data_IF_119955669135
#
_entry.id   IF_119955669135
#
_cell.length_a   1.000
_cell.length_b   1.000
_cell.length_c   1.000
_cell.angle_alpha   90.00
_cell.angle_beta   90.00
_cell.angle_gamma   90.00
#
_symmetry.space_group_name_H-M   'P 1'
#
loop_
_entity.id
_entity.type
_entity.pdbx_description
1 polymer ?
#
# COMPACT_ATOMS: atom_id res chain seq x y z
N UNK A 1 0.75 -5.41 5.03
CA UNK A 1 1.60 -7.35 4.70
C UNK A 1 1.52 -7.63 3.62
N UNK A 2 1.09 -7.48 2.44
CA UNK A 2 0.21 -7.98 0.86
C UNK A 2 1.88 -7.36 0.09
N UNK A 3 2.87 -6.72 0.61
CA UNK A 3 4.26 -5.88 0.04
C UNK A 3 5.07 -7.01 0.76
N UNK A 4 5.01 -6.78 1.88
CA UNK A 4 6.16 -8.09 2.54
C UNK A 4 5.95 -9.21 2.27
N UNK A 5 5.05 -9.75 1.47
CA UNK A 5 4.96 -11.23 0.99
C UNK A 5 5.09 -11.11 -0.49
N UNK A 6 5.79 -9.89 -0.76
CA UNK A 6 6.10 -9.87 -2.54
C UNK A 6 5.47 -9.58 -3.49
N UNK A 7 3.99 -9.38 -3.29
CA UNK A 7 3.27 -8.51 -3.90
C UNK A 7 3.70 -7.21 -4.46
N UNK A 8 3.74 -6.69 -5.51
CA UNK A 8 3.68 -5.07 -6.03
C UNK A 8 2.30 -4.82 -5.14
N UNK A 9 2.24 -3.71 -4.61
CA UNK A 9 1.33 -2.80 -3.85
C UNK A 9 1.19 -1.04 -4.46
N UNK A 10 0.28 -0.82 -5.03
CA UNK A 10 -0.40 0.68 -4.99
C UNK A 10 -1.16 0.71 -3.97
N UNK A 11 -0.63 2.11 -3.07
CA UNK A 11 -1.84 3.01 -1.89
C UNK A 11 -2.10 4.33 -2.98
N UNK A 12 -3.15 3.88 -2.99
CA UNK A 12 -4.11 4.93 -3.36
C UNK A 12 -4.58 5.81 -2.25
N UNK A 13 -4.44 7.30 -2.43
CA UNK A 13 -5.41 7.62 -1.49
C UNK A 13 -5.93 9.19 -1.89
N UNK A 14 -6.65 10.26 -1.15
CA UNK A 14 -7.15 11.38 -1.81
C UNK A 14 -6.00 12.48 -1.90
N UNK A 15 -4.62 12.24 -1.40
CA UNK A 15 -3.77 13.38 -1.24
C UNK A 15 -2.37 12.66 -1.07
N UNK A 16 -1.42 13.18 -1.61
CA UNK A 16 -0.21 13.03 -1.59
C UNK A 16 0.21 13.81 -0.03
N UNK A 17 -0.25 14.40 0.60
CA UNK A 17 0.27 14.70 1.97
C UNK A 17 0.00 13.06 3.12
N UNK A 18 -1.03 12.54 2.70
CA UNK A 18 -2.11 11.56 3.58
C UNK A 18 -1.16 10.49 2.70
N UNK A 19 -0.73 10.16 1.75
CA UNK A 19 0.01 9.41 1.22
C UNK A 19 1.67 9.12 2.19
N UNK A 20 2.24 10.16 2.22
CA UNK A 20 3.61 10.69 2.25
C UNK A 20 3.14 10.12 3.95
N UNK A 21 2.07 10.43 4.95
CA UNK A 21 2.00 9.77 6.26
C UNK A 21 2.03 8.64 6.40
N UNK A 22 0.95 8.19 5.43
CA UNK A 22 1.01 6.46 5.30
C UNK A 22 2.29 5.72 5.11
N UNK A 23 3.12 5.97 4.13
CA UNK A 23 4.46 5.58 4.08
C UNK A 23 5.33 5.61 5.27
N UNK A 24 5.42 6.82 5.97
CA UNK A 24 6.40 6.85 6.93
C UNK A 24 5.47 5.76 8.34
N UNK A 25 4.53 5.94 8.62
CA UNK A 25 3.92 4.94 9.21
C UNK A 25 3.90 3.62 9.23
N UNK A 26 4.12 3.29 7.68
CA UNK A 26 4.64 1.45 7.13
C UNK A 26 5.86 1.62 7.34
N UNK A 27 6.71 2.42 7.13
CA UNK A 27 8.00 2.40 7.63
C UNK A 27 8.43 2.28 9.17
N UNK A 28 7.89 2.96 9.79
CA UNK A 28 7.88 2.57 11.22
C UNK A 28 7.29 1.30 11.72
N UNK A 29 6.89 0.76 11.38
CA UNK A 29 6.13 -0.29 11.64
C UNK A 29 7.39 -1.24 11.16
N UNK A 30 7.31 -1.89 9.91
CA UNK A 30 8.57 -2.21 9.40
C UNK A 30 9.82 -2.41 10.53
N UNK A 31 10.36 -1.00 10.36
CA UNK A 31 11.48 -1.10 11.28
C UNK A 31 11.36 -1.94 12.76
N UNK A 32 10.27 -1.43 13.83
CA UNK A 32 9.63 -2.22 15.09
C UNK A 32 9.51 -3.70 14.81
N UNK A 33 9.13 -4.31 13.26
CA UNK A 33 9.49 -5.72 12.98
C UNK A 33 10.58 -6.45 12.66
N UNK A 34 10.93 -5.36 12.33
CA UNK A 34 12.40 -5.59 11.81
C UNK A 34 13.46 -6.03 13.17
N UNK A 35 13.60 -4.97 13.74
CA UNK A 35 14.65 -4.84 15.09
C UNK A 35 13.58 -6.30 15.87
N UNK A 36 12.75 -7.17 16.20
CA UNK A 36 12.41 -8.03 16.80
C UNK A 36 12.69 -9.44 15.86
N UNK A 37 12.58 -9.38 14.32
CA UNK A 37 13.21 -10.58 13.52
C UNK A 37 14.75 -10.47 13.49
N UNK A 38 15.21 -9.64 13.65
CA UNK A 38 16.36 -9.66 12.91
C UNK A 38 17.16 -9.30 13.78
N UNK A 39 17.00 -9.03 15.57
CA UNK A 39 17.36 -8.43 16.73
C UNK A 39 18.97 -8.95 16.27
N UNK A 40 19.53 -10.24 15.77
CA UNK A 40 21.15 -10.77 16.26
C UNK A 40 21.67 -10.48 14.68
N UNK A 41 20.87 -9.87 13.56
CA UNK A 41 21.39 -9.64 12.42
C UNK A 41 20.94 -8.35 11.73
N UNK A 42 21.06 -6.79 12.46
CA UNK A 42 20.57 -5.92 12.11
C UNK A 42 20.26 -5.40 10.44
N UNK A 43 21.90 -6.14 9.87
CA UNK A 43 21.78 -5.54 8.08
C UNK A 43 20.98 -6.38 7.27
N UNK A 44 20.54 -7.55 8.00
CA UNK A 44 19.53 -8.11 7.00
C UNK A 44 17.75 -7.52 7.45
N UNK A 45 17.83 -7.17 8.77
CA UNK A 45 17.03 -6.09 8.87
C UNK A 45 16.78 -5.08 7.93
N UNK A 46 17.85 -3.95 7.76
CA UNK A 46 17.88 -3.62 6.87
C UNK A 46 17.53 -3.92 5.17
N UNK A 47 17.91 -4.64 4.99
CA UNK A 47 17.35 -4.95 3.71
C UNK A 47 16.24 -5.35 3.53
N UNK A 48 15.56 -6.16 4.12
CA UNK A 48 13.98 -6.50 4.53
C UNK A 48 13.50 -5.62 4.44
N UNK A 49 13.51 -4.53 5.22
CA UNK A 49 12.46 -3.01 4.98
C UNK A 49 13.13 -2.40 4.12
N UNK A 50 13.99 -2.24 2.73
CA UNK A 50 14.21 -1.83 2.14
C UNK A 50 13.56 -2.70 0.46
N UNK A 51 13.33 -3.97 0.83
CA UNK A 51 13.10 -4.61 -0.22
C UNK A 51 11.01 -4.36 0.12
N UNK A 52 10.68 -4.32 1.01
CA UNK A 52 9.29 -3.89 1.24
C UNK A 52 8.64 -2.67 0.76
N UNK A 53 10.21 -1.73 1.01
CA UNK A 53 9.38 -0.58 0.22
C UNK A 53 8.83 -0.20 -0.86
N UNK A 54 9.91 -0.70 -1.41
CA UNK A 54 10.29 -1.11 -2.96
C UNK A 54 9.20 -1.80 -3.87
N UNK A 55 8.35 -2.29 -2.84
CA UNK A 55 7.22 -2.93 -3.47
C UNK A 55 6.57 -2.01 -3.30
N UNK A 56 6.16 -1.31 -2.63
CA UNK A 56 5.19 -0.08 -2.18
C UNK A 56 5.26 1.16 -3.38
N UNK A 57 4.31 1.41 -4.43
CA UNK A 57 4.31 2.83 -4.87
C UNK A 57 3.15 3.56 -4.51
N UNK A 58 2.92 4.99 -5.09
CA UNK A 58 1.36 5.67 -3.69
C UNK A 58 1.27 6.43 -5.61
N UNK A 59 -0.32 6.65 -5.62
CA UNK A 59 -1.04 7.56 -6.63
C UNK A 59 -2.20 7.93 -5.52
N UNK A 60 -2.25 9.23 -6.51
CA UNK A 60 -3.97 9.86 -6.45
C UNK A 60 -4.94 9.71 -7.03
N UNK A 61 -4.83 9.03 -7.75
CA UNK A 61 -5.59 8.01 -9.45
C UNK A 61 -5.94 7.03 -9.27
N UNK A 62 -6.98 6.45 -8.55
CA UNK A 62 -7.20 5.08 -8.68
C UNK A 62 -7.64 4.80 -10.23
N UNK A 63 -8.37 5.30 -10.62
CA UNK A 63 -8.71 4.73 -12.69
C UNK A 63 -7.52 4.85 -13.04
N UNK A 64 -6.63 5.57 -13.38
CA UNK A 64 -5.14 5.25 -13.92
C UNK A 64 -4.42 3.67 -13.84
N UNK A 65 -4.59 3.62 -11.99
CA UNK A 65 -3.79 1.90 -11.64
C UNK A 65 -4.56 0.80 -11.86
N UNK A 66 -6.14 0.89 -11.68
CA UNK A 66 -6.55 -0.76 -11.88
C UNK A 66 -6.59 -1.55 -13.26
N UNK A 67 -6.41 -0.57 -14.24
CA UNK A 67 -5.87 -0.86 -15.46
C UNK A 67 -5.04 -2.15 -15.50
N UNK A 68 -3.96 -2.10 -14.78
CA UNK A 68 -2.94 -2.83 -14.44
C UNK A 68 -2.68 -3.93 -13.19
N UNK A 69 -4.04 -3.93 -12.62
CA UNK A 69 -4.03 -4.39 -10.84
C UNK A 69 -5.29 -5.28 -11.30
N UNK A 70 -4.51 -6.92 -10.26
CA UNK A 70 -4.75 -7.84 -10.39
C UNK A 70 -6.12 -7.92 -9.89
N UNK A 71 -6.01 -7.44 -8.47
CA UNK A 71 -6.58 -7.39 -7.01
C UNK A 71 -6.66 -5.82 -6.43
N UNK A 72 -8.32 -5.51 -6.11
CA UNK A 72 -8.40 -3.95 -5.60
C UNK A 72 -8.77 -4.66 -4.40
N UNK A 73 -7.93 -3.83 -3.17
CA UNK A 73 -8.83 -4.14 -1.66
C UNK A 73 -8.72 -2.28 -1.55
N UNK A 74 -10.35 -2.39 -1.13
CA UNK A 74 -11.03 -1.05 -0.55
C UNK A 74 -10.80 -1.21 0.88
N UNK A 75 -10.14 0.32 1.68
CA UNK A 75 -10.21 0.29 3.03
C UNK A 75 -10.61 1.75 3.25
N UNK A 76 -11.99 2.55 2.55
CA UNK A 76 -12.02 3.91 2.73
C UNK A 76 -12.96 4.38 3.40
N UNK A 77 -13.57 5.24 3.96
CA UNK A 77 -14.43 5.74 4.69
C UNK A 77 -15.90 4.89 4.75
N UNK A 78 -16.18 4.35 6.00
CA UNK A 78 -16.92 3.02 6.29
C UNK A 78 -18.49 4.07 5.82
N UNK A 79 -18.96 4.72 4.45
CA UNK A 79 -20.08 5.08 4.05
C UNK A 79 -19.99 4.19 2.75
N UNK A 80 -21.51 3.82 2.70
CA UNK A 80 -22.13 2.73 1.56
C UNK A 80 -22.01 3.41 0.63
N UNK A 81 -22.50 4.27 0.26
CA UNK A 81 -22.42 5.47 -1.20
C UNK A 81 -21.35 5.50 -1.80
N UNK A 82 -20.25 5.98 -0.54
CA UNK A 82 -19.00 6.17 -1.18
C UNK A 82 -18.21 5.20 -1.81
N UNK A 83 -18.80 4.25 -0.93
CA UNK A 83 -18.26 2.69 -1.38
C UNK A 83 -18.74 2.12 -3.09
N UNK A 84 -19.65 2.29 -3.28
CA UNK A 84 -20.57 1.89 -4.30
C UNK A 84 -20.04 2.96 -5.65
N UNK A 85 -20.23 3.92 -4.89
CA UNK A 85 -19.81 5.06 -5.96
C UNK A 85 -17.88 4.67 -6.76
N UNK A 86 -17.03 4.38 -5.53
CA UNK A 86 -15.83 4.30 -5.92
C UNK A 86 -15.65 2.70 -7.23
N UNK A 87 -16.45 1.90 -6.38
CA UNK A 87 -16.79 0.59 -7.21
C UNK A 87 -17.53 0.63 -8.25
N UNK A 88 -18.18 1.46 -8.63
CA UNK A 88 -18.76 1.36 -9.69
C UNK A 88 -18.04 2.48 -10.72
N UNK A 89 -17.15 3.30 -10.30
CA UNK A 89 -16.24 4.04 -11.44
C UNK A 89 -15.34 3.13 -11.69
N UNK A 90 -14.37 2.27 -10.58
CA UNK A 90 -13.88 1.47 -11.32
C UNK A 90 -14.17 0.28 -11.86
N UNK A 91 -15.13 -0.11 -11.89
CA UNK A 91 -15.57 -1.44 -12.43
C UNK A 91 -15.99 -0.43 -14.19
N UNK A 92 -15.47 0.17 -14.64
CA UNK A 92 -15.59 0.83 -16.09
C UNK A 92 -13.86 0.85 -16.35
N UNK A 93 -12.98 0.77 -15.69
CA UNK A 93 -11.61 0.71 -15.92
C UNK A 93 -10.93 -0.55 -15.46
N UNK A 94 -11.26 -1.28 -14.94
CA UNK A 94 -10.88 -2.56 -14.76
C UNK A 94 -10.76 -3.54 -15.81
N UNK A 95 -9.56 -4.40 -15.75
CA UNK A 95 -9.62 -5.28 -16.57
C UNK A 95 -10.68 -6.27 -17.07
#
# INVERSE_FOLDING_TARGET
VAASTGHSVVLVDTSEDILKKSVKGIEASLKRVSKKKFAEKPEDGEAFVQKVLKNISTSTDAASIVQGTDLVVEAIVENLKVKQDLFGALDKVAP
#
